data_IF_467393395728
#
_entry.id   IF_467393395728
#
_cell.length_a   1.000
_cell.length_b   1.000
_cell.length_c   1.000
_cell.angle_alpha   90.00
_cell.angle_beta   90.00
_cell.angle_gamma   90.00
#
_symmetry.space_group_name_H-M   'P 1'
#
loop_
_entity.id
_entity.type
_entity.pdbx_description
1 polymer ?
#
# COMPACT_ATOMS: atom_id res chain seq x y z
N UNK A 1 5.90 28.87 -3.25
CA UNK A 1 7.54 29.52 -3.79
C UNK A 1 8.47 28.98 -3.33
N UNK A 2 9.17 28.24 -3.19
CA UNK A 2 10.49 28.51 -2.96
C UNK A 2 11.64 28.94 -3.56
N UNK A 3 12.49 29.85 -2.85
CA UNK A 3 13.60 30.95 -3.57
C UNK A 3 14.40 30.38 -2.67
N UNK A 4 15.75 31.20 -3.44
CA UNK A 4 17.26 30.93 -2.69
C UNK A 4 17.41 32.57 -1.75
N UNK A 5 18.74 31.94 -0.99
CA UNK A 5 19.24 33.39 -0.54
C UNK A 5 19.21 34.79 -1.08
N UNK A 6 19.28 34.77 -2.56
CA UNK A 6 19.23 35.72 -3.50
C UNK A 6 17.59 36.23 -3.97
N UNK A 7 16.69 35.72 -3.25
CA UNK A 7 15.04 36.15 -3.79
C UNK A 7 14.84 35.23 -5.26
N UNK A 8 15.40 34.35 -5.54
CA UNK A 8 15.78 34.02 -7.11
C UNK A 8 14.38 32.80 -6.84
N UNK A 9 13.15 32.73 -7.54
CA UNK A 9 12.71 31.43 -7.71
C UNK A 9 13.37 30.32 -8.15
N UNK A 10 13.67 28.99 -7.09
CA UNK A 10 14.29 27.65 -7.62
C UNK A 10 12.58 26.76 -8.02
N UNK A 11 11.70 27.06 -7.39
CA UNK A 11 10.77 26.05 -7.65
C UNK A 11 9.16 26.34 -7.40
N UNK A 12 8.12 26.02 -7.43
CA UNK A 12 6.92 26.19 -7.80
C UNK A 12 5.92 24.95 -7.27
N UNK A 13 6.19 24.22 -6.52
CA UNK A 13 5.88 23.30 -6.13
C UNK A 13 3.57 23.43 -6.10
N UNK A 14 3.58 22.00 -6.92
CA UNK A 14 3.73 21.08 -7.39
C UNK A 14 3.87 21.10 -9.14
N UNK A 15 4.09 22.42 -9.43
CA UNK A 15 3.58 22.76 -10.50
C UNK A 15 4.98 22.95 -11.46
N UNK A 16 6.27 23.32 -11.16
CA UNK A 16 7.28 23.43 -12.31
C UNK A 16 8.00 24.21 -11.43
N UNK A 17 9.85 23.33 -11.72
CA UNK A 17 10.88 23.68 -11.21
C UNK A 17 11.36 25.35 -12.15
N UNK A 18 12.32 25.93 -11.79
CA UNK A 18 13.14 26.72 -12.40
C UNK A 18 14.29 26.18 -13.74
N UNK A 19 14.31 26.62 -14.41
CA UNK A 19 15.51 26.13 -15.14
C UNK A 19 17.13 26.49 -14.96
N UNK A 20 17.14 27.53 -13.91
CA UNK A 20 18.40 27.29 -13.40
C UNK A 20 18.90 26.13 -12.47
N UNK A 21 17.70 25.34 -11.78
CA UNK A 21 18.26 24.34 -10.95
C UNK A 21 17.48 22.79 -11.95
N UNK A 22 17.75 23.17 -13.11
CA UNK A 22 17.88 21.29 -13.90
C UNK A 22 19.08 20.78 -13.72
N UNK A 23 18.62 19.85 -13.16
CA UNK A 23 19.41 18.03 -12.91
C UNK A 23 20.47 18.37 -14.54
N UNK A 24 21.72 17.84 -14.37
CA UNK A 24 22.62 17.30 -15.65
C UNK A 24 23.14 16.42 -15.24
N UNK A 25 24.01 15.85 -16.20
CA UNK A 25 25.38 14.73 -15.64
C UNK A 25 26.20 15.18 -14.38
N UNK A 26 25.97 17.05 -15.08
CA UNK A 26 27.35 17.27 -14.20
C UNK A 26 26.99 18.04 -12.66
N UNK A 27 25.71 17.35 -12.32
CA UNK A 27 25.07 17.79 -11.00
C UNK A 27 25.66 16.99 -9.90
N UNK A 28 26.10 17.65 -8.80
CA UNK A 28 26.93 17.02 -7.94
C UNK A 28 25.59 17.05 -6.37
N UNK A 29 25.36 18.05 -6.56
CA UNK A 29 24.18 18.23 -4.96
C UNK A 29 22.65 18.79 -5.63
N UNK A 30 22.45 17.97 -4.78
CA UNK A 30 20.75 17.99 -4.98
C UNK A 30 19.30 18.64 -3.96
N UNK A 31 18.61 19.13 -4.31
CA UNK A 31 17.69 19.67 -2.87
C UNK A 31 16.36 18.65 -3.30
N UNK A 32 16.26 18.01 -2.60
CA UNK A 32 14.93 17.06 -2.50
C UNK A 32 13.90 17.45 -2.14
N UNK A 33 12.53 18.09 -2.35
CA UNK A 33 11.08 18.30 -2.08
C UNK A 33 10.42 17.39 -2.14
N UNK A 34 9.37 17.08 -1.38
CA UNK A 34 8.29 16.58 -1.40
C UNK A 34 6.67 17.31 -0.81
N UNK A 35 6.04 17.26 -2.15
CA UNK A 35 5.04 17.79 -1.79
C UNK A 35 3.97 17.24 -1.15
N UNK A 36 3.12 17.20 -0.58
CA UNK A 36 2.12 16.16 0.15
C UNK A 36 0.90 17.70 0.72
N UNK A 37 -0.28 17.06 0.66
CA UNK A 37 -1.28 17.84 1.37
C UNK A 37 -1.77 17.30 3.30
N UNK A 38 -0.45 15.88 3.18
CA UNK A 38 -0.64 15.52 4.96
C UNK A 38 0.98 15.19 5.46
N UNK A 39 1.22 16.43 6.43
CA UNK A 39 2.62 16.42 6.70
C UNK A 39 3.09 15.44 6.92
N UNK A 40 2.64 14.19 7.59
CA UNK A 40 2.82 12.96 7.84
C UNK A 40 3.55 12.42 6.51
N UNK A 41 2.71 12.10 5.55
CA UNK A 41 3.03 11.96 4.65
C UNK A 41 4.04 11.96 3.65
N UNK A 42 3.69 13.17 3.81
CA UNK A 42 5.20 13.84 2.54
C UNK A 42 6.69 13.71 3.84
N UNK A 43 6.74 13.65 5.12
CA UNK A 43 7.89 13.24 5.61
C UNK A 43 8.29 11.87 5.69
N UNK A 44 7.38 10.85 5.72
CA UNK A 44 7.21 9.49 5.29
C UNK A 44 7.74 9.20 3.99
N UNK A 45 7.59 9.27 2.84
CA UNK A 45 7.66 9.60 1.60
C UNK A 45 9.42 10.12 1.53
N UNK A 46 9.36 10.77 2.01
CA UNK A 46 10.63 11.97 1.99
C UNK A 46 11.66 10.78 2.70
N UNK A 47 11.49 10.33 3.79
CA UNK A 47 12.51 9.20 4.20
C UNK A 47 12.30 7.91 3.43
N UNK A 48 11.97 7.70 2.42
CA UNK A 48 12.47 6.68 1.48
C UNK A 48 12.93 7.15 0.34
N UNK A 49 12.54 8.25 -0.11
CA UNK A 49 13.51 8.66 -1.19
C UNK A 49 14.62 8.75 -0.60
N UNK A 50 15.26 9.52 0.39
CA UNK A 50 16.41 9.88 1.31
C UNK A 50 17.09 8.07 1.42
N UNK A 51 16.43 6.99 2.07
CA UNK A 51 16.98 5.51 1.82
C UNK A 51 17.24 5.24 0.98
N UNK A 52 16.38 5.55 -0.23
CA UNK A 52 16.67 4.63 -1.86
C UNK A 52 17.89 5.65 -2.33
N UNK A 53 18.27 7.20 -2.24
CA UNK A 53 19.87 7.44 -2.05
C UNK A 53 20.77 7.43 -1.69
N UNK A 54 20.60 7.04 -0.12
CA UNK A 54 21.78 6.55 0.52
C UNK A 54 22.30 4.88 0.33
N UNK A 55 20.87 4.45 -0.15
CA UNK A 55 21.31 3.21 -0.67
C UNK A 55 22.23 3.35 -1.89
N UNK A 56 22.03 3.90 -3.07
CA UNK A 56 22.39 4.55 -4.26
C UNK A 56 24.32 5.36 -4.00
N UNK A 57 24.70 4.87 -2.86
CA UNK A 57 25.68 6.07 -2.17
C UNK A 57 25.99 7.55 -1.87
N UNK A 58 24.42 7.98 -1.88
CA UNK A 58 24.54 9.94 -1.66
C UNK A 58 25.08 10.03 -0.43
N UNK A 59 25.30 11.17 0.06
CA UNK A 59 25.31 11.50 1.18
C UNK A 59 24.43 12.55 1.74
N UNK A 60 23.56 12.34 2.83
CA UNK A 60 22.41 13.48 2.57
C UNK A 60 23.27 14.31 3.84
N UNK A 61 22.56 15.50 3.87
CA UNK A 61 22.35 17.29 5.52
C UNK A 61 20.99 17.10 5.88
N UNK A 62 20.69 17.02 7.09
CA UNK A 62 19.46 17.58 7.54
C UNK A 62 19.49 19.21 7.72
N UNK A 63 17.92 19.32 7.68
CA UNK A 63 17.73 20.65 7.40
C UNK A 63 16.95 20.97 8.60
N UNK A 64 17.50 22.29 9.29
CA UNK A 64 16.60 23.04 9.97
C UNK A 64 15.79 23.79 9.29
N UNK A 65 14.25 23.57 9.45
CA UNK A 65 12.92 24.55 9.17
C UNK A 65 12.85 25.69 10.08
N UNK A 66 13.32 26.83 10.16
CA UNK A 66 12.43 27.87 10.83
C UNK A 66 10.74 27.59 11.17
N UNK A 67 10.83 27.76 12.84
CA UNK A 67 9.25 27.66 13.27
C UNK A 67 9.09 26.19 13.17
N UNK A 68 10.13 25.00 13.16
CA UNK A 68 9.75 23.67 12.91
C UNK A 68 10.86 23.58 14.59
N UNK A 69 10.34 22.34 15.15
CA UNK A 69 11.26 22.00 16.44
C UNK A 69 11.94 20.83 15.86
N UNK A 70 11.67 20.24 14.60
CA UNK A 70 12.25 18.77 13.90
C UNK A 70 13.13 19.27 12.88
N UNK A 71 14.25 18.68 12.47
CA UNK A 71 14.94 18.72 11.26
C UNK A 71 14.58 17.74 10.66
N UNK A 72 14.77 18.29 9.11
CA UNK A 72 14.03 17.59 8.16
C UNK A 72 15.38 16.80 7.05
N UNK A 73 15.53 15.27 6.84
CA UNK A 73 14.55 14.49 6.97
C UNK A 73 14.35 13.84 8.87
N UNK A 74 13.07 13.48 8.87
CA UNK A 74 13.56 12.82 9.76
C UNK A 74 13.50 11.45 10.09
N UNK A 75 14.61 10.88 10.84
CA UNK A 75 15.22 9.57 10.79
C UNK A 75 14.54 8.82 11.98
N UNK A 76 13.75 9.57 12.74
CA UNK A 76 12.88 8.60 14.49
C UNK A 76 12.95 7.33 14.05
N UNK A 77 13.53 6.60 14.50
CA UNK A 77 13.09 4.64 14.93
C UNK A 77 11.89 4.64 15.94
N UNK A 78 10.77 3.58 15.18
CA UNK A 78 10.07 3.76 16.05
C UNK A 78 10.29 2.00 16.80
N UNK A 79 10.34 1.37 17.98
CA UNK A 79 10.26 0.22 18.38
C UNK A 79 9.33 -0.12 19.12
N UNK A 80 9.05 -1.95 18.38
CA UNK A 80 7.90 -2.91 18.92
C UNK A 80 8.55 -3.78 19.67
N UNK A 81 7.79 -4.44 20.99
CA UNK A 81 8.06 -4.91 21.61
C UNK A 81 6.79 -6.60 21.75
N UNK A 82 7.84 -7.68 21.31
CA UNK A 82 6.63 -8.34 21.59
C UNK A 82 7.16 -10.03 21.84
N UNK A 83 5.86 -10.66 22.22
CA UNK A 83 6.79 -12.42 22.59
C UNK A 83 6.35 -13.27 21.45
N UNK A 84 7.07 -14.42 21.12
CA UNK A 84 7.27 -15.10 20.81
C UNK A 84 5.82 -15.76 20.36
N UNK A 85 5.34 -16.11 21.44
CA UNK A 85 4.15 -16.87 21.59
C UNK A 85 2.89 -16.97 20.63
N UNK A 86 2.68 -15.70 20.27
CA UNK A 86 1.63 -15.10 19.19
C UNK A 86 1.97 -15.09 17.95
N UNK A 87 3.19 -15.21 17.06
CA UNK A 87 3.95 -15.38 16.28
C UNK A 87 3.89 -16.60 15.82
N UNK A 88 4.40 -17.27 16.83
CA UNK A 88 4.30 -18.91 16.34
C UNK A 88 3.34 -19.48 16.21
N UNK A 89 2.12 -19.11 16.80
CA UNK A 89 1.22 -19.91 16.84
C UNK A 89 0.05 -19.26 15.45
N UNK A 90 0.73 -17.95 15.23
CA UNK A 90 -0.47 -17.32 13.59
C UNK A 90 0.51 -18.04 12.31
N UNK A 91 1.92 -18.40 12.93
CA UNK A 91 2.74 -18.96 11.69
C UNK A 91 2.80 -20.57 11.50
N UNK A 92 2.40 -20.98 13.21
CA UNK A 92 1.87 -23.00 12.73
C UNK A 92 3.77 -23.21 13.23
N UNK A 93 4.69 -22.32 13.81
CA UNK A 93 5.99 -22.43 14.05
C UNK A 93 6.29 -22.78 15.55
N UNK A 94 7.35 -23.54 15.80
CA UNK A 94 7.82 -23.51 17.14
C UNK A 94 9.24 -23.14 17.05
N UNK A 95 9.58 -21.77 17.11
CA UNK A 95 10.72 -20.96 16.95
C UNK A 95 11.58 -20.38 17.97
N UNK A 96 12.50 -20.31 18.46
CA UNK A 96 12.81 -19.50 19.74
C UNK A 96 12.69 -18.39 19.05
N UNK A 97 13.34 -17.22 20.37
CA UNK A 97 13.64 -16.13 19.89
C UNK A 97 14.51 -15.17 18.88
N UNK A 98 15.20 -16.24 19.66
CA UNK A 98 16.93 -16.10 18.49
C UNK A 98 16.34 -15.84 17.25
N UNK A 99 15.58 -16.98 16.57
CA UNK A 99 15.50 -17.61 15.51
C UNK A 99 14.50 -16.65 14.84
N UNK A 100 12.86 -15.95 15.55
CA UNK A 100 12.63 -14.86 14.89
C UNK A 100 13.17 -13.65 14.99
N UNK A 101 14.91 -13.30 15.78
CA UNK A 101 15.21 -11.91 15.74
C UNK A 101 16.05 -12.40 14.48
N UNK A 102 16.60 -13.56 14.22
CA UNK A 102 17.39 -13.59 12.51
C UNK A 102 16.15 -13.33 12.21
N UNK A 103 15.10 -13.88 11.39
CA UNK A 103 14.11 -13.82 10.39
C UNK A 103 13.73 -12.45 10.47
N UNK A 104 13.85 -11.27 11.65
CA UNK A 104 13.80 -10.13 11.06
C UNK A 104 14.90 -9.38 10.58
N UNK A 105 15.78 -9.51 11.09
CA UNK A 105 17.05 -9.52 10.74
C UNK A 105 17.62 -9.63 8.86
N UNK A 106 16.72 -10.54 8.38
CA UNK A 106 17.02 -11.02 6.79
C UNK A 106 15.94 -9.63 6.59
N UNK A 107 15.02 -9.34 7.40
CA UNK A 107 14.11 -8.74 6.06
C UNK A 107 14.60 -6.85 6.81
N UNK A 108 15.81 -6.96 7.15
CA UNK A 108 16.77 -5.73 7.09
C UNK A 108 16.04 -4.58 8.35
N UNK A 109 15.44 -5.56 9.13
CA UNK A 109 14.47 -4.96 10.71
C UNK A 109 15.81 -4.95 11.76
N UNK A 110 16.20 -4.36 12.41
CA UNK A 110 17.30 -4.64 13.95
C UNK A 110 16.03 -5.03 14.76
N UNK A 111 16.81 -6.00 15.38
CA UNK A 111 15.70 -7.37 16.43
C UNK A 111 17.03 -7.60 17.17
N UNK A 112 16.53 -7.59 18.50
CA UNK A 112 17.26 -8.14 19.71
C UNK A 112 16.38 -8.78 20.64
N UNK A 113 17.03 -9.99 21.19
CA UNK A 113 16.08 -10.51 22.36
C UNK A 113 16.68 -9.89 23.66
N UNK A 114 15.95 -9.46 24.57
CA UNK A 114 15.83 -8.83 25.62
C UNK A 114 14.84 -9.41 26.76
N UNK A 115 15.33 -10.49 27.74
CA UNK A 115 14.77 -11.09 28.71
C UNK A 115 13.99 -12.15 28.16
N UNK A 116 12.76 -12.55 28.04
CA UNK A 116 12.08 -12.75 27.39
C UNK A 116 11.08 -12.48 26.26
N UNK A 117 11.19 -11.13 25.75
CA UNK A 117 10.43 -10.33 24.95
C UNK A 117 12.16 -10.43 23.34
N UNK A 118 11.11 -9.83 22.22
CA UNK A 118 11.77 -9.69 21.26
C UNK A 118 11.25 -8.04 20.85
N UNK A 119 12.71 -7.03 20.96
CA UNK A 119 12.30 -5.74 20.96
C UNK A 119 13.15 -5.67 19.15
N UNK A 120 12.04 -5.42 18.59
CA UNK A 120 12.14 -4.97 16.87
C UNK A 120 12.31 -3.34 16.77
N UNK A 121 13.53 -2.75 15.92
CA UNK A 121 13.42 -1.25 15.94
C UNK A 121 13.43 -0.93 14.43
N UNK A 122 12.64 -0.39 14.22
CA UNK A 122 11.62 -0.18 12.93
C UNK A 122 12.40 1.48 12.11
N UNK A 123 12.97 0.92 11.21
CA UNK A 123 13.64 2.65 10.41
C UNK A 123 12.17 3.29 9.64
N UNK A 124 12.08 4.80 9.86
CA UNK A 124 11.09 5.70 9.75
C UNK A 124 10.60 5.18 8.28
N UNK A 125 11.03 4.70 7.36
CA UNK A 125 10.88 4.33 5.61
C UNK A 125 10.08 3.07 5.67
N UNK A 126 10.31 2.17 7.19
CA UNK A 126 9.14 1.44 6.95
C UNK A 126 8.09 1.93 7.52
N UNK A 127 7.44 2.79 6.65
CA UNK A 127 6.05 3.01 7.35
C UNK A 127 4.44 2.13 7.01
N UNK A 128 4.68 0.72 6.32
CA UNK A 128 4.16 -0.05 6.23
C UNK A 128 3.84 -0.94 7.28
N UNK A 129 4.94 -0.65 8.46
CA UNK A 129 4.64 -1.88 9.76
C UNK A 129 4.27 -0.76 10.32
N UNK A 130 2.22 -1.07 10.70
CA UNK A 130 1.81 -0.61 11.16
C UNK A 130 1.47 -1.10 12.94
N UNK A 131 1.48 -2.34 13.47
CA UNK A 131 1.09 -3.43 13.81
C UNK A 131 2.15 -4.44 14.38
N UNK A 132 1.36 -5.52 14.73
CA UNK A 132 1.99 -6.88 15.45
C UNK A 132 1.84 -7.79 14.23
N UNK A 133 0.91 -7.40 13.48
CA UNK A 133 0.88 -8.65 12.85
C UNK A 133 1.74 -8.30 11.30
N UNK A 134 2.09 -7.30 10.82
CA UNK A 134 3.06 -6.73 9.86
C UNK A 134 4.41 -7.53 10.39
N UNK A 135 4.72 -7.63 11.58
CA UNK A 135 5.88 -8.12 12.54
C UNK A 135 5.84 -9.93 12.28
N UNK A 136 4.94 -10.41 12.32
CA UNK A 136 4.21 -11.89 11.71
C UNK A 136 4.84 -12.07 10.31
N UNK A 137 4.00 -11.15 9.48
CA UNK A 137 4.74 -11.24 8.03
C UNK A 137 5.65 -11.38 7.94
N UNK A 138 6.51 -9.86 8.52
CA UNK A 138 8.23 -10.12 8.43
C UNK A 138 9.22 -11.18 8.79
N UNK A 139 8.48 -11.99 9.55
CA UNK A 139 9.17 -12.99 10.74
C UNK A 139 8.92 -14.20 9.24
N UNK A 140 7.48 -14.20 8.70
CA UNK A 140 7.65 -15.10 7.52
C UNK A 140 8.32 -15.08 6.52
N UNK A 141 8.53 -13.80 5.85
CA UNK A 141 9.57 -13.36 4.75
C UNK A 141 10.92 -13.36 5.13
N UNK A 142 11.19 -13.64 6.46
CA UNK A 142 12.87 -14.05 6.53
C UNK A 142 12.54 -15.73 7.08
N UNK A 143 11.69 -16.27 7.51
CA UNK A 143 11.93 -17.42 7.60
C UNK A 143 11.88 -18.31 6.32
N UNK A 144 11.50 -17.81 5.21
CA UNK A 144 11.04 -18.45 3.90
C UNK A 144 9.62 -18.96 4.06
N UNK A 145 8.36 -18.28 3.44
CA UNK A 145 7.36 -18.73 2.95
C UNK A 145 7.51 -19.86 2.52
N UNK A 146 8.22 -20.50 1.55
CA UNK A 146 8.03 -21.49 1.17
C UNK A 146 8.49 -22.82 2.01
N UNK A 147 9.53 -22.56 2.79
CA UNK A 147 9.68 -23.28 4.10
C UNK A 147 8.63 -23.85 5.26
N UNK A 148 7.14 -22.58 5.39
CA UNK A 148 6.13 -22.92 5.68
C UNK A 148 5.03 -24.20 5.53
N UNK A 149 5.08 -25.20 6.29
CA UNK A 149 4.32 -26.57 5.97
C UNK A 149 3.06 -26.27 5.97
N UNK A 150 2.18 -26.14 4.91
CA UNK A 150 0.39 -26.10 4.79
C UNK A 150 -0.01 -27.28 6.14
N UNK A 151 -0.85 -27.25 6.52
CA UNK A 151 -1.45 -28.08 7.52
C UNK A 151 -2.68 -27.59 7.63
N UNK A 152 -3.78 -28.99 7.86
CA UNK A 152 -5.09 -28.59 7.63
C UNK A 152 -5.48 -28.44 9.04
N UNK A 153 -6.84 -27.52 8.74
CA UNK A 153 -7.42 -26.96 10.07
C UNK A 153 -7.93 -28.06 10.99
N UNK A 154 -8.03 -27.81 12.50
CA UNK A 154 -8.28 -28.62 13.47
C UNK A 154 -9.76 -29.17 13.52
N UNK A 155 -10.16 -27.84 13.17
CA UNK A 155 -11.62 -28.32 13.18
C UNK A 155 -12.43 -27.72 11.88
N UNK A 156 -13.03 -29.00 10.91
CA UNK A 156 -13.52 -28.87 9.80
C UNK A 156 -15.26 -28.46 9.77
N UNK A 157 -15.95 -27.52 9.77
CA UNK A 157 -17.51 -26.89 9.86
C UNK A 157 -18.06 -27.32 8.25
N UNK A 158 -18.84 -28.49 8.45
CA UNK A 158 -19.55 -28.48 6.77
C UNK A 158 -20.54 -26.80 6.73
N UNK A 159 -19.69 -26.59 6.15
CA UNK A 159 -20.49 -25.12 5.62
C UNK A 159 -22.03 -25.53 4.63
N UNK A 160 -23.16 -24.74 4.72
CA UNK A 160 -24.88 -24.64 4.03
C UNK A 160 -24.56 -23.50 3.04
N UNK A 161 -25.17 -24.22 1.99
CA UNK A 161 -25.44 -23.35 0.99
C UNK A 161 -26.65 -22.11 1.61
N UNK A 162 -26.63 -20.74 1.33
CA UNK A 162 -27.35 -19.78 1.55
C UNK A 162 -28.53 -19.92 0.62
N UNK A 163 -29.81 -20.17 1.29
CA UNK A 163 -30.93 -20.74 0.53
C UNK A 163 -31.09 -19.52 -0.96
N UNK A 164 -30.47 -18.08 -0.58
CA UNK A 164 -30.98 -16.94 -1.52
C UNK A 164 -30.34 -18.16 -2.74
N UNK A 165 -28.56 -18.07 -2.87
CA UNK A 165 -27.75 -18.53 -3.77
C UNK A 165 -28.19 -19.65 -4.10
N UNK A 166 -29.14 -21.05 -3.29
CA UNK A 166 -29.51 -22.24 -4.39
C UNK A 166 -30.86 -21.74 -5.06
N UNK A 167 -31.84 -20.24 -4.86
CA UNK A 167 -32.56 -20.06 -5.49
C UNK A 167 -32.11 -19.78 -6.63
N UNK A 168 -30.96 -18.97 -6.41
CA UNK A 168 -30.02 -18.21 -7.96
C UNK A 168 -29.63 -19.09 -8.80
N UNK A 169 -28.53 -20.26 -8.22
CA UNK A 169 -28.39 -21.49 -9.22
C UNK A 169 -30.01 -22.05 -9.91
N UNK A 170 -31.03 -22.06 -8.96
CA UNK A 170 -32.02 -22.48 -9.99
C UNK A 170 -32.57 -21.77 -10.82
N UNK A 171 -32.51 -20.66 -10.83
CA UNK A 171 -32.68 -19.48 -11.93
C UNK A 171 -31.93 -19.14 -13.13
N UNK A 172 -30.58 -19.54 -12.79
CA UNK A 172 -29.64 -20.01 -13.50
C UNK A 172 -29.32 -20.73 -14.45
N UNK A 173 -29.56 -22.20 -13.57
CA UNK A 173 -29.75 -23.38 -14.64
C UNK A 173 -31.29 -22.99 -15.60
N UNK A 174 -32.55 -22.68 -15.11
CA UNK A 174 -33.58 -22.51 -16.15
C UNK A 174 -33.07 -21.42 -16.98
N UNK A 175 -32.63 -20.26 -16.62
CA UNK A 175 -32.29 -19.59 -17.85
C UNK A 175 -31.70 -20.24 -18.62
N UNK A 176 -30.31 -20.79 -18.46
CA UNK A 176 -29.45 -21.51 -19.35
C UNK A 176 -30.22 -22.74 -20.20
N UNK A 177 -30.77 -23.10 -19.56
CA UNK A 177 -32.41 -24.05 -20.40
C UNK A 177 -32.99 -23.37 -21.57
N UNK A 178 -33.09 -22.12 -21.38
CA UNK A 178 -33.80 -21.20 -22.35
C UNK A 178 -33.13 -20.46 -23.25
N UNK A 179 -31.44 -21.21 -23.51
CA UNK A 179 -30.32 -20.07 -24.38
C UNK A 179 -29.87 -19.40 -23.71
N UNK A 180 -30.34 -18.59 -22.49
CA UNK A 180 -29.64 -17.24 -22.03
C UNK A 180 -28.23 -17.83 -21.52
N UNK A 181 -27.20 -16.79 -21.54
CA UNK A 181 -25.81 -16.79 -21.09
C UNK A 181 -25.55 -15.97 -20.29
N UNK A 182 -25.18 -17.04 -19.11
CA UNK A 182 -24.67 -16.18 -17.85
C UNK A 182 -23.45 -15.19 -18.07
N UNK A 183 -23.40 -13.89 -17.61
CA UNK A 183 -22.28 -13.51 -17.45
C UNK A 183 -22.26 -12.55 -16.33
N UNK A 184 -20.62 -12.58 -16.24
CA UNK A 184 -20.55 -11.99 -14.70
C UNK A 184 -19.93 -10.62 -15.10
N UNK A 185 -20.28 -8.92 -15.01
CA UNK A 185 -20.37 -7.96 -15.66
C UNK A 185 -19.37 -6.84 -14.46
N UNK A 186 -18.34 -6.21 -15.07
CA UNK A 186 -18.25 -5.07 -14.18
C UNK A 186 -19.53 -3.94 -13.71
N UNK A 187 -19.53 -3.62 -12.07
CA UNK A 187 -20.49 -2.90 -11.54
C UNK A 187 -20.21 -1.15 -12.44
N UNK A 188 -19.00 -1.03 -13.25
CA UNK A 188 -19.02 -0.05 -13.66
C UNK A 188 -18.95 0.22 -15.28
N UNK A 189 -19.27 1.09 -16.09
CA UNK A 189 -19.15 1.02 -17.46
C UNK A 189 -18.88 2.60 -17.61
N UNK A 190 -18.61 2.45 -19.10
CA UNK A 190 -18.98 3.78 -19.92
C UNK A 190 -20.30 4.19 -20.55
N UNK A 191 -20.69 5.54 -20.63
CA UNK A 191 -22.02 6.08 -21.21
C UNK A 191 -22.15 5.28 -22.94
N UNK A 192 -20.91 5.55 -23.26
CA UNK A 192 -20.36 5.14 -24.63
C UNK A 192 -20.67 3.43 -25.11
N UNK A 193 -20.47 3.02 -23.74
CA UNK A 193 -20.58 1.41 -24.14
C UNK A 193 -21.56 1.13 -23.99
N UNK A 194 -22.46 1.09 -22.76
CA UNK A 194 -23.93 1.22 -22.64
C UNK A 194 -24.74 1.86 -23.39
N UNK A 195 -24.90 3.13 -23.62
CA UNK A 195 -25.90 3.58 -24.13
C UNK A 195 -25.60 3.80 -25.89
N UNK A 196 -24.21 4.59 -25.92
CA UNK A 196 -23.89 4.67 -27.48
C UNK A 196 -24.04 3.49 -28.49
N UNK A 197 -23.26 2.38 -28.10
CA UNK A 197 -22.74 1.25 -29.02
C UNK A 197 -24.56 0.73 -29.00
N UNK A 198 -25.53 0.33 -27.98
CA UNK A 198 -26.12 -0.04 -28.26
C UNK A 198 -27.79 0.75 -28.77
N UNK A 199 -27.66 2.14 -28.79
CA UNK A 199 -28.19 2.52 -29.77
C UNK A 199 -29.76 3.16 -28.47
N UNK A 200 -29.53 2.92 -27.06
CA UNK A 200 -30.15 2.82 -26.12
C UNK A 200 -30.82 4.58 -25.67
N UNK A 201 -31.95 4.94 -25.11
CA UNK A 201 -31.73 5.80 -24.37
C UNK A 201 -31.25 5.96 -23.11
N UNK A 202 -30.31 7.51 -22.69
CA UNK A 202 -29.05 8.12 -21.68
C UNK A 202 -30.19 8.27 -21.12
N UNK A 203 -31.65 8.50 -20.50
CA UNK A 203 -31.73 9.68 -19.86
C UNK A 203 -31.90 9.08 -18.07
N UNK A 204 -31.83 7.77 -18.26
CA UNK A 204 -32.10 7.24 -16.63
C UNK A 204 -30.59 7.05 -16.26
N UNK A 205 -29.33 7.74 -16.83
CA UNK A 205 -28.07 7.23 -16.33
C UNK A 205 -27.92 7.62 -14.75
N UNK A 206 -27.39 6.66 -14.00
CA UNK A 206 -26.83 6.93 -12.89
C UNK A 206 -24.50 7.38 -13.14
N UNK A 207 -24.44 8.56 -12.91
CA UNK A 207 -23.20 8.86 -13.06
C UNK A 207 -22.37 8.88 -12.27
N UNK A 208 -21.22 8.34 -12.21
CA UNK A 208 -20.01 8.51 -10.97
C UNK A 208 -19.64 9.92 -11.11
N UNK A 209 -20.04 10.34 -9.70
CA UNK A 209 -19.12 11.86 -9.24
C UNK A 209 -17.67 12.02 -9.45
N UNK A 210 -16.95 12.50 -10.10
CA UNK A 210 -15.34 12.47 -10.30
C UNK A 210 -14.60 10.72 -10.31
N UNK A 211 -15.49 10.43 -11.80
CA UNK A 211 -14.35 9.49 -12.04
C UNK A 211 -12.98 9.48 -12.80
N UNK A 212 -12.10 8.73 -11.97
CA UNK A 212 -10.97 8.73 -12.77
C UNK A 212 -10.79 8.06 -13.83
N UNK A 213 -11.84 6.95 -14.15
CA UNK A 213 -11.18 6.72 -16.25
C UNK A 213 -12.30 6.96 -16.74
N UNK A 214 -12.41 7.73 -17.94
CA UNK A 214 -13.28 7.38 -19.03
C UNK A 214 -14.17 5.92 -19.31
N UNK A 215 -13.65 4.77 -18.51
CA UNK A 215 -14.60 3.96 -19.33
C UNK A 215 -14.89 3.44 -18.10
N UNK A 216 -15.46 4.18 -16.65
CA UNK A 216 -15.81 4.06 -15.44
C UNK A 216 -16.73 5.13 -15.06
N UNK A 217 -17.12 5.79 -15.80
CA UNK A 217 -18.41 7.03 -16.00
C UNK A 217 -19.81 7.14 -15.32
N UNK A 218 -20.12 5.64 -15.82
CA UNK A 218 -21.59 5.36 -14.78
C UNK A 218 -21.88 3.78 -14.61
N UNK A 219 -22.62 3.94 -13.52
CA UNK A 219 -23.44 2.57 -13.35
C UNK A 219 -23.77 1.66 -13.96
N UNK A 220 -23.26 0.20 -14.35
CA UNK A 220 -23.96 -0.74 -14.88
C UNK A 220 -25.76 -1.18 -14.36
N UNK A 221 -26.04 -0.64 -15.36
CA UNK A 221 -27.70 -0.88 -14.65
C UNK A 221 -28.28 -2.03 -15.66
N UNK A 222 -28.78 -3.39 -14.56
CA UNK A 222 -29.10 -4.45 -15.46
C UNK A 222 -30.83 -4.36 -15.36
N UNK A 223 -31.47 -3.46 -15.10
CA UNK A 223 -32.63 -2.97 -15.36
C UNK A 223 -33.24 -2.22 -16.95
N UNK A 224 -31.97 -2.03 -17.23
CA UNK A 224 -31.86 -1.13 -18.31
C UNK A 224 -31.24 -1.86 -19.46
N UNK A 225 -31.00 -3.06 -19.66
CA UNK A 225 -30.46 -3.66 -20.16
C UNK A 225 -31.33 -4.64 -21.62
#
# INVERSE_FOLDING_TARGET
>A
IITDAKGQTISFPPIINASLTTVTTKTKNILVEVTGIDKQSAEDMLSVVVAILQGAGFQFSQLKVSGSRNSTPNFATRTVTFDAGPVNKILGLNISNSVLASCLKKSRLDAVVKSKKIQCTIPRYRFDIFGGMDIVEEVALGYGIDNLKPAWPASVHIGEKNATSEKLDSISRLMTGFGFMETLNSTLTSEQILYGMSNRDSSQIISVTSSKSQEHTILLSLIHI
#
